data_IF_007977932676
#
_entry.id   IF_007977932676
#
_cell.length_a   1.000
_cell.length_b   1.000
_cell.length_c   1.000
_cell.angle_alpha   90.00
_cell.angle_beta   90.00
_cell.angle_gamma   90.00
#
_symmetry.space_group_name_H-M   'P 1'
#
loop_
_entity.id
_entity.type
_entity.pdbx_description
1 polymer ?
#
# COMPACT_ATOMS: atom_id res chain seq x y z
N UNK A 1 -50.06 12.98 38.59
CA UNK A 1 -50.87 11.90 37.52
C UNK A 1 -51.31 10.67 37.75
N UNK A 2 -52.19 9.92 38.39
CA UNK A 2 -52.33 8.48 38.57
C UNK A 2 -51.95 7.35 38.09
N UNK A 3 -51.61 5.88 38.74
CA UNK A 3 -51.06 5.10 37.01
C UNK A 3 -52.23 4.48 37.15
N UNK A 4 -53.23 4.41 38.61
CA UNK A 4 -54.61 3.63 38.25
C UNK A 4 -55.46 4.57 36.98
N UNK A 5 -54.75 5.19 37.02
CA UNK A 5 -55.96 6.36 35.44
C UNK A 5 -55.52 6.02 34.46
N UNK A 6 -54.56 5.09 34.08
CA UNK A 6 -54.33 4.93 32.73
C UNK A 6 -54.26 3.48 32.28
N UNK A 7 -54.13 2.77 33.81
CA UNK A 7 -54.78 1.32 33.41
C UNK A 7 -56.29 1.53 33.31
N UNK A 8 -57.22 1.63 33.60
CA UNK A 8 -58.20 2.11 33.30
C UNK A 8 -59.02 2.43 31.69
N UNK A 9 -57.93 3.76 31.38
CA UNK A 9 -57.78 3.97 29.85
C UNK A 9 -57.52 2.72 28.70
N UNK A 10 -56.35 2.21 29.41
CA UNK A 10 -56.27 0.88 28.37
C UNK A 10 -57.23 -0.04 27.94
N UNK A 11 -57.96 -0.53 29.26
CA UNK A 11 -59.41 -1.70 28.92
C UNK A 11 -60.66 -1.42 28.16
N UNK A 12 -60.30 0.01 28.28
CA UNK A 12 -61.43 0.96 27.57
C UNK A 12 -61.30 0.93 25.96
N UNK A 13 -60.36 1.18 25.63
CA UNK A 13 -59.64 0.52 24.08
C UNK A 13 -59.89 -0.63 23.46
N UNK A 14 -61.13 -0.47 22.32
CA UNK A 14 -61.34 -2.36 21.91
C UNK A 14 -60.10 -3.19 21.67
N UNK A 15 -60.11 -4.39 22.00
CA UNK A 15 -58.85 -5.49 21.89
C UNK A 15 -58.13 -5.24 20.25
N UNK A 16 -58.88 -5.16 19.49
CA UNK A 16 -58.58 -5.03 17.93
C UNK A 16 -57.93 -3.96 17.97
N UNK A 17 -58.31 -2.63 18.18
CA UNK A 17 -57.18 -1.78 17.80
C UNK A 17 -55.55 -1.15 18.45
N UNK A 18 -55.49 -2.12 20.34
CA UNK A 18 -54.44 -2.84 20.64
C UNK A 18 -53.55 -3.35 19.93
N UNK A 19 -54.06 -4.02 19.36
CA UNK A 19 -53.18 -5.44 18.79
C UNK A 19 -52.51 -4.74 17.38
N UNK A 20 -53.39 -4.05 16.84
CA UNK A 20 -52.57 -3.37 15.49
C UNK A 20 -51.94 -2.10 16.12
N UNK A 21 -51.80 -1.57 16.98
CA UNK A 21 -50.56 -0.58 17.56
C UNK A 21 -49.35 -1.76 18.08
N UNK A 22 -49.83 -2.76 18.49
CA UNK A 22 -48.31 -3.33 19.25
C UNK A 22 -47.93 -4.16 18.19
N UNK A 23 -49.05 -4.48 16.48
CA UNK A 23 -48.30 -5.09 15.46
C UNK A 23 -47.37 -4.34 14.58
N UNK A 24 -47.76 -2.74 14.29
CA UNK A 24 -46.86 -1.89 14.04
C UNK A 24 -45.84 -1.49 14.42
N UNK A 25 -45.96 -1.48 16.35
CA UNK A 25 -44.85 -1.19 16.99
C UNK A 25 -43.57 -2.32 16.92
N UNK A 26 -44.14 -3.46 16.42
CA UNK A 26 -43.18 -4.99 16.52
C UNK A 26 -42.89 -4.37 15.34
N UNK A 27 -43.79 -4.60 13.93
CA UNK A 27 -43.05 -4.39 12.23
C UNK A 27 -41.85 -2.81 12.42
N UNK A 28 -41.87 -1.78 12.86
CA UNK A 28 -40.85 -0.88 13.38
C UNK A 28 -39.67 -1.28 14.30
N UNK A 29 -39.69 -1.85 15.05
CA UNK A 29 -39.02 -2.66 15.88
C UNK A 29 -37.76 -3.62 15.13
N UNK A 30 -38.76 -4.16 14.07
CA UNK A 30 -38.19 -5.51 13.16
C UNK A 30 -37.79 -4.32 12.01
N UNK A 31 -38.06 -3.33 11.75
CA UNK A 31 -37.21 -3.04 10.65
C UNK A 31 -36.00 -1.97 11.34
N UNK A 32 -36.24 -1.33 12.32
CA UNK A 32 -34.79 -0.88 12.99
C UNK A 32 -33.94 -1.69 13.42
N UNK A 33 -34.53 -3.28 14.08
CA UNK A 33 -33.82 -4.34 13.91
C UNK A 33 -32.70 -4.92 12.70
N UNK A 34 -33.49 -4.75 11.30
CA UNK A 34 -32.92 -5.13 10.41
C UNK A 34 -32.15 -3.86 9.91
N UNK A 35 -32.56 -2.73 10.00
CA UNK A 35 -31.30 -1.74 9.64
C UNK A 35 -29.84 -1.81 10.50
N UNK A 36 -29.40 -2.81 11.47
CA UNK A 36 -28.49 -2.55 11.79
C UNK A 36 -27.83 -3.86 11.19
N UNK A 37 -27.91 -4.13 9.63
CA UNK A 37 -27.48 -4.63 8.77
C UNK A 37 -25.57 -4.79 9.81
N UNK A 38 -24.96 -5.83 10.13
CA UNK A 38 -24.00 -6.01 10.46
C UNK A 38 -22.79 -5.28 9.54
N UNK A 39 -22.17 -4.10 9.78
CA UNK A 39 -21.00 -3.36 9.56
C UNK A 39 -20.03 -4.15 10.45
N UNK A 40 -19.17 -4.93 9.40
CA UNK A 40 -18.06 -5.64 10.44
C UNK A 40 -17.17 -4.63 11.19
N UNK A 41 -17.04 -5.62 12.08
CA UNK A 41 -16.41 -4.43 13.24
C UNK A 41 -14.71 -4.79 13.28
N UNK A 42 -14.52 -4.31 12.26
CA UNK A 42 -12.76 -3.73 12.04
C UNK A 42 -12.29 -2.60 12.08
N UNK A 43 -11.05 -2.02 12.24
CA UNK A 43 -10.88 -0.53 12.06
C UNK A 43 -11.05 -0.24 10.65
N UNK A 44 -10.67 1.24 10.50
CA UNK A 44 -11.42 1.85 9.53
C UNK A 44 -10.03 1.69 8.30
N UNK A 45 -8.93 0.89 9.15
CA UNK A 45 -7.98 0.45 8.59
C UNK A 45 -7.91 -0.86 7.84
N UNK A 46 -8.62 -1.77 8.61
CA UNK A 46 -8.97 -3.45 7.90
C UNK A 46 -10.06 -2.64 6.82
N UNK A 47 -10.82 -1.70 6.89
CA UNK A 47 -11.77 -2.07 5.67
C UNK A 47 -10.95 -1.64 4.42
N UNK A 48 -10.13 -0.38 4.72
CA UNK A 48 -9.49 0.24 3.33
C UNK A 48 -8.47 -0.91 2.94
N UNK A 49 -7.91 -1.61 3.52
CA UNK A 49 -7.17 -2.76 3.19
C UNK A 49 -7.87 -4.07 2.85
N UNK A 50 -8.91 -4.69 3.31
CA UNK A 50 -10.23 -5.26 2.83
C UNK A 50 -10.61 -4.68 1.62
N UNK A 51 -11.04 -2.97 1.18
CA UNK A 51 -11.36 -2.88 -0.28
C UNK A 51 -10.45 -3.11 -0.89
N UNK A 52 -9.08 -3.18 -0.79
CA UNK A 52 -8.05 -3.32 -1.93
C UNK A 52 -7.47 -4.31 -2.41
N UNK A 53 -7.84 -5.27 -1.21
CA UNK A 53 -7.78 -6.57 -1.82
C UNK A 53 -8.86 -7.29 -2.27
N UNK A 54 -10.01 -6.38 -2.93
CA UNK A 54 -10.94 -6.98 -3.40
C UNK A 54 -10.35 -6.98 -5.09
N UNK A 55 -9.39 -6.17 -5.51
CA UNK A 55 -8.43 -6.37 -7.00
C UNK A 55 -7.98 -7.48 -6.98
N UNK A 56 -7.42 -7.91 -5.88
CA UNK A 56 -6.74 -9.33 -6.55
C UNK A 56 -7.43 -10.19 -5.86
N UNK A 57 -8.70 -10.20 -5.68
CA UNK A 57 -9.84 -11.63 -4.97
C UNK A 57 -9.77 -13.06 -6.22
N UNK A 58 -9.79 -12.81 -6.97
CA UNK A 58 -9.79 -13.49 -8.40
C UNK A 58 -8.75 -14.82 -8.19
N UNK A 59 -7.26 -13.92 -8.08
CA UNK A 59 -6.01 -14.53 -8.01
C UNK A 59 -5.82 -15.40 -6.29
N UNK A 60 -6.50 -14.82 -5.71
CA UNK A 60 -6.52 -15.35 -4.20
C UNK A 60 -7.56 -16.65 -4.35
N UNK A 61 -8.48 -16.73 -5.23
CA UNK A 61 -10.10 -17.70 -5.43
C UNK A 61 -9.29 -18.99 -6.07
N UNK A 62 -8.17 -18.74 -6.61
CA UNK A 62 -7.27 -19.54 -8.01
C UNK A 62 -6.21 -19.94 -7.66
N UNK A 63 -5.98 -19.58 -6.29
CA UNK A 63 -4.85 -20.09 -5.35
C UNK A 63 -3.58 -19.56 -5.49
N UNK A 64 -3.35 -18.63 -6.34
CA UNK A 64 -2.15 -18.44 -7.67
C UNK A 64 -1.39 -17.36 -6.44
N UNK A 65 -2.15 -16.96 -5.34
CA UNK A 65 -2.10 -15.91 -3.87
C UNK A 65 -1.95 -16.61 -3.07
N UNK A 66 -0.61 -16.67 -2.14
CA UNK A 66 -1.11 -16.18 -0.41
C UNK A 66 -0.63 -15.29 0.33
N UNK A 67 -1.85 -14.97 1.26
CA UNK A 67 -1.88 -13.94 2.22
C UNK A 67 -1.80 -14.61 3.53
N UNK A 68 -1.25 -13.48 4.10
CA UNK A 68 -0.35 -13.37 5.61
C UNK A 68 -0.26 -14.62 6.15
N UNK A 69 -0.76 -15.26 6.71
CA UNK A 69 -0.27 -16.93 7.24
C UNK A 69 0.23 -17.98 6.25
N UNK A 70 -0.69 -17.52 4.94
CA UNK A 70 -0.48 -18.55 3.50
C UNK A 70 0.59 -18.14 2.87
N UNK A 71 0.96 -16.60 3.42
CA UNK A 71 2.43 -15.91 2.75
C UNK A 71 3.65 -16.61 2.85
N UNK A 72 4.30 -16.85 1.99
CA UNK A 72 5.62 -16.81 1.93
C UNK A 72 6.22 -15.71 1.51
N UNK A 73 7.27 -15.62 2.67
CA UNK A 73 8.28 -14.08 2.93
C UNK A 73 9.64 -14.31 2.75
N UNK A 74 9.83 -14.76 1.06
CA UNK A 74 10.69 -15.07 0.81
C UNK A 74 10.60 -14.62 -0.86
N UNK A 75 11.91 -13.92 -1.14
CA UNK A 75 11.71 -14.30 -2.89
C UNK A 75 13.32 -14.87 -3.33
N UNK A 76 13.41 -15.21 -4.65
CA UNK A 76 14.68 -15.95 -5.31
C UNK A 76 14.71 -16.50 -6.81
N UNK A 77 15.69 -16.15 -7.04
CA UNK A 77 16.17 -16.93 -8.51
C UNK A 77 16.96 -18.07 -8.92
N UNK A 78 17.28 -18.38 -7.70
CA UNK A 78 18.31 -19.43 -7.82
C UNK A 78 19.82 -19.24 -7.47
N UNK A 79 19.60 -17.73 -8.64
CA UNK A 79 21.17 -17.36 -8.06
C UNK A 79 21.58 -16.93 -6.73
N UNK A 80 20.15 -15.69 -6.05
CA UNK A 80 20.17 -15.42 -4.97
C UNK A 80 18.76 -15.67 -4.21
N UNK A 81 18.95 -15.29 -2.85
CA UNK A 81 17.02 -15.33 -2.43
C UNK A 81 17.64 -14.41 -1.40
N UNK A 82 16.02 -13.97 -0.75
CA UNK A 82 16.14 -12.71 0.02
C UNK A 82 14.84 -13.19 0.58
N UNK A 83 15.03 -13.08 2.06
CA UNK A 83 13.71 -12.95 3.33
C UNK A 83 13.41 -11.86 3.34
N UNK A 84 11.83 -11.91 4.27
CA UNK A 84 11.27 -10.32 4.58
C UNK A 84 12.23 -9.63 5.71
N UNK A 85 13.12 -10.51 6.67
CA UNK A 85 14.25 -9.81 7.32
C UNK A 85 15.45 -9.30 6.82
N UNK A 86 15.77 -9.53 5.16
CA UNK A 86 16.50 -9.18 4.57
C UNK A 86 17.65 -9.83 4.76
N UNK A 87 18.35 -10.96 5.33
CA UNK A 87 19.27 -12.10 5.05
C UNK A 87 19.22 -12.29 3.52
N UNK A 88 20.09 -12.28 3.18
CA UNK A 88 20.94 -13.00 1.65
C UNK A 88 20.98 -14.14 1.69
N UNK A 89 20.50 -15.07 0.64
CA UNK A 89 21.01 -16.53 0.47
C UNK A 89 21.34 -16.69 -0.34
N UNK A 90 22.72 -17.01 -0.69
CA UNK A 90 22.89 -17.64 -2.18
C UNK A 90 23.93 -18.76 -2.44
N UNK A 91 23.81 -19.49 -3.29
CA UNK A 91 24.24 -20.92 -3.35
C UNK A 91 25.94 -20.72 -3.35
N UNK A 92 26.71 -21.54 -2.21
CA UNK A 92 28.48 -21.25 -2.34
C UNK A 92 28.11 -22.58 -3.18
N UNK A 93 28.48 -23.68 -4.01
CA UNK A 93 28.99 -24.90 -4.86
C UNK A 93 27.76 -25.53 -3.59
N UNK A 94 28.12 -26.44 -3.34
CA UNK A 94 27.19 -27.63 -2.26
C UNK A 94 26.65 -27.13 -1.13
N UNK A 95 26.54 -25.90 -0.38
CA UNK A 95 26.08 -24.87 0.62
C UNK A 95 25.34 -23.49 0.15
N UNK A 96 23.92 -23.69 0.99
CA UNK A 96 23.54 -22.12 1.09
C UNK A 96 24.39 -21.74 2.12
N UNK A 97 24.89 -20.42 1.76
CA UNK A 97 24.98 -19.52 2.83
C UNK A 97 24.09 -18.44 3.25
N UNK A 98 23.59 -18.25 4.39
CA UNK A 98 23.00 -17.23 5.14
C UNK A 98 23.61 -16.24 5.67
N UNK A 99 23.50 -15.20 4.65
CA UNK A 99 24.51 -14.04 5.28
C UNK A 99 23.58 -12.90 5.56
N UNK A 100 23.73 -12.47 6.93
CA UNK A 100 23.33 -11.22 7.26
C UNK A 100 23.97 -10.16 6.92
N UNK A 101 23.27 -9.54 5.73
CA UNK A 101 23.92 -8.33 5.40
C UNK A 101 23.52 -7.37 5.93
N UNK A 102 24.38 -6.45 6.86
CA UNK A 102 23.78 -5.21 7.21
C UNK A 102 23.22 -3.82 6.24
N UNK A 103 23.36 -4.68 4.86
CA UNK A 103 22.57 -3.49 3.64
C UNK A 103 21.32 -4.20 3.61
N UNK A 104 20.29 -3.71 3.86
CA UNK A 104 19.24 -4.23 2.92
C UNK A 104 18.52 -3.48 2.08
N UNK A 105 19.08 -3.68 0.74
CA UNK A 105 18.51 -3.33 -0.43
C UNK A 105 17.05 -2.55 -0.58
N UNK A 106 15.88 -3.17 0.11
CA UNK A 106 15.12 -2.26 0.00
C UNK A 106 14.63 -1.22 0.86
N UNK A 107 13.74 -0.26 0.03
CA UNK A 107 13.02 0.67 0.80
C UNK A 107 12.06 0.13 1.86
N UNK A 108 11.78 0.86 3.13
CA UNK A 108 11.29 1.20 3.91
C UNK A 108 10.30 2.62 3.85
N UNK A 109 9.55 2.63 3.57
CA UNK A 109 8.18 3.27 3.28
C UNK A 109 7.24 3.09 4.34
N UNK A 110 7.30 4.54 5.03
CA UNK A 110 6.73 4.82 6.31
C UNK A 110 5.82 6.03 5.87
N UNK A 111 4.55 6.19 6.33
CA UNK A 111 3.71 7.47 6.20
C UNK A 111 3.79 8.25 7.73
N UNK A 112 4.46 9.51 7.41
CA UNK A 112 4.13 10.12 8.79
C UNK A 112 2.90 10.24 9.30
N UNK A 113 1.97 9.50 10.26
CA UNK A 113 0.91 9.46 10.66
C UNK A 113 0.46 9.13 12.10
N UNK A 114 -0.45 9.37 13.28
CA UNK A 114 -0.68 8.71 14.66
C UNK A 114 -1.63 7.78 14.70
N UNK A 115 -1.32 6.50 13.88
CA UNK A 115 -2.46 5.60 13.79
C UNK A 115 -1.77 4.50 13.28
N UNK A 116 -2.63 2.92 13.82
CA UNK A 116 -2.00 1.58 13.22
C UNK A 116 -2.32 1.31 11.88
N UNK A 117 -1.03 0.72 11.94
CA UNK A 117 -0.67 -0.02 10.09
C UNK A 117 -1.38 -1.25 10.07
N UNK A 118 -2.33 -1.59 9.45
CA UNK A 118 -2.58 -2.62 8.90
C UNK A 118 -1.39 -2.65 8.06
N UNK A 119 -0.78 -4.13 8.27
CA UNK A 119 0.35 -4.68 7.25
C UNK A 119 0.04 -6.42 6.72
N UNK A 120 -0.61 -6.17 5.16
CA UNK A 120 -1.12 -7.66 4.60
C UNK A 120 -0.05 -7.90 3.88
N UNK A 121 0.56 -9.15 4.30
CA UNK A 121 1.34 -9.70 3.54
C UNK A 121 0.88 -10.51 2.39
N UNK A 122 1.51 -10.56 1.12
CA UNK A 122 0.97 -11.14 -0.33
C UNK A 122 1.82 -11.91 -1.04
N UNK A 123 2.19 -12.96 -1.22
CA UNK A 123 3.38 -14.04 -1.97
C UNK A 123 2.34 -14.31 -3.35
N UNK A 124 3.10 -13.60 -4.28
CA UNK A 124 2.26 -14.04 -5.92
C UNK A 124 3.21 -15.13 -6.34
N UNK A 125 2.48 -16.32 -6.16
CA UNK A 125 3.28 -17.62 -6.25
C UNK A 125 3.62 -18.29 -8.10
N UNK A 126 2.39 -16.89 -8.78
CA UNK A 126 2.92 -17.19 -10.18
C UNK A 126 3.81 -16.43 -10.99
N UNK A 127 4.07 -14.99 -10.03
CA UNK A 127 5.04 -14.20 -10.73
C UNK A 127 6.14 -14.52 -10.01
N UNK A 128 5.97 -15.01 -8.87
CA UNK A 128 7.41 -15.77 -7.69
C UNK A 128 7.48 -13.95 -6.96
N UNK A 129 6.89 -13.39 -6.59
CA UNK A 129 7.05 -11.91 -6.04
C UNK A 129 6.41 -11.71 -4.52
N UNK A 130 7.02 -11.39 -3.49
CA UNK A 130 6.15 -10.79 -2.20
C UNK A 130 6.07 -9.19 -2.77
N UNK A 131 5.22 -9.27 -2.32
CA UNK A 131 3.58 -7.75 -1.99
C UNK A 131 3.60 -7.73 -0.80
N UNK A 132 4.08 -6.64 -0.29
CA UNK A 132 3.63 -6.01 1.33
C UNK A 132 2.98 -4.59 1.21
N UNK A 133 1.65 -4.99 1.54
CA UNK A 133 0.58 -3.38 1.71
C UNK A 133 0.53 -3.23 3.14
N UNK A 134 0.58 -1.82 2.82
CA UNK A 134 0.93 -1.11 4.13
C UNK A 134 -0.37 -0.30 4.05
N UNK A 135 -1.85 -0.25 4.64
CA UNK A 135 -2.66 0.65 4.76
C UNK A 135 -2.57 1.49 5.89
N UNK A 136 -3.11 3.08 5.61
CA UNK A 136 -2.75 3.90 6.68
C UNK A 136 -4.39 5.38 6.58
N UNK A 137 -5.09 5.21 7.76
CA UNK A 137 -6.20 6.47 7.73
C UNK A 137 -5.55 7.67 7.85
N UNK A 138 -6.10 8.58 6.80
CA UNK A 138 -5.38 9.67 7.05
C UNK A 138 -6.60 10.46 7.76
N UNK A 139 -6.21 11.15 8.61
CA UNK A 139 -7.06 11.80 9.64
C UNK A 139 -6.70 13.28 8.66
N UNK A 140 -7.90 13.89 8.42
CA UNK A 140 -7.53 15.37 7.48
C UNK A 140 -7.58 16.37 9.35
N UNK A 141 -6.10 16.90 8.37
CA UNK A 141 -5.28 17.71 9.51
C UNK A 141 -6.36 19.29 8.79
N UNK A 142 -6.75 19.52 9.84
CA UNK A 142 -7.93 20.93 10.13
C UNK A 142 -7.42 22.21 9.96
N UNK A 143 -6.71 22.52 8.56
CA UNK A 143 -6.64 23.90 8.29
C UNK A 143 -7.96 24.48 7.73
N UNK A 144 -8.61 25.03 8.47
CA UNK A 144 -10.21 26.51 8.41
C UNK A 144 -10.11 27.12 7.37
N UNK A 145 -8.95 27.73 6.75
CA UNK A 145 -8.93 28.91 6.05
C UNK A 145 -8.19 29.24 4.75
N UNK A 146 -8.63 28.26 3.75
CA UNK A 146 -8.09 28.13 2.44
C UNK A 146 -8.73 27.45 1.56
N UNK A 147 -10.00 27.53 1.05
CA UNK A 147 -10.49 27.08 -0.42
C UNK A 147 -10.01 26.18 -1.55
N UNK A 148 -9.47 25.38 -0.97
CA UNK A 148 -8.76 24.10 -1.68
C UNK A 148 -9.10 22.63 -1.01
N UNK A 149 -9.98 22.01 -2.08
CA UNK A 149 -10.79 20.88 -1.99
C UNK A 149 -10.14 20.23 -0.72
N UNK A 150 -10.95 19.94 0.31
CA UNK A 150 -10.44 19.16 1.29
C UNK A 150 -10.74 17.77 1.14
N UNK A 151 -9.64 16.89 0.92
CA UNK A 151 -10.09 15.66 1.63
C UNK A 151 -11.30 15.10 2.53
N UNK A 152 -12.76 14.68 2.12
CA UNK A 152 -13.31 13.89 3.49
C UNK A 152 -13.18 13.04 4.24
N UNK A 153 -13.05 13.11 5.04
CA UNK A 153 -13.13 12.27 6.64
C UNK A 153 -13.31 11.00 6.25
N UNK A 154 -12.07 10.12 6.10
CA UNK A 154 -11.72 8.61 5.57
C UNK A 154 -11.22 8.44 4.19
N UNK A 155 -10.85 9.28 3.58
CA UNK A 155 -9.43 9.04 2.43
C UNK A 155 -8.14 8.08 3.27
N UNK A 156 -8.17 6.85 2.55
CA UNK A 156 -7.18 5.67 2.86
C UNK A 156 -6.24 5.68 1.98
N UNK A 157 -4.70 5.95 2.59
CA UNK A 157 -3.32 5.59 1.96
C UNK A 157 -3.19 4.56 1.55
N UNK A 158 -2.87 3.95 0.80
CA UNK A 158 -2.23 2.07 0.94
C UNK A 158 -1.10 2.50 -0.11
N UNK A 159 0.17 1.87 0.40
CA UNK A 159 1.38 1.54 -0.20
C UNK A 159 1.87 0.42 -0.19
N UNK A 160 1.92 -0.35 -1.17
CA UNK A 160 1.88 -1.48 -1.65
C UNK A 160 3.59 -1.77 -2.36
N UNK A 161 4.01 -2.50 -1.42
CA UNK A 161 5.95 -2.54 -2.15
C UNK A 161 5.64 -4.31 -2.62
N UNK A 162 5.95 -3.84 -3.84
CA UNK A 162 6.67 -5.86 -4.59
C UNK A 162 8.01 -5.41 -4.45
N UNK A 163 8.33 -6.83 -4.74
CA UNK A 163 9.65 -7.40 -4.47
C UNK A 163 9.81 -8.71 -4.89
N UNK A 164 10.72 -8.55 -6.14
CA UNK A 164 11.05 -9.76 -6.77
C UNK A 164 12.51 -9.91 -7.20
N UNK A 165 13.18 -11.25 -7.26
CA UNK A 165 14.78 -11.59 -7.84
C UNK A 165 14.22 -11.53 -9.60
N UNK A 166 15.09 -10.73 -10.00
CA UNK A 166 14.51 -10.85 -11.66
C UNK A 166 15.38 -12.58 -12.27
N UNK A 167 14.07 -13.10 -13.00
CA UNK A 167 14.60 -14.18 -13.89
C UNK A 167 15.40 -14.44 -14.78
N UNK A 168 15.85 -13.41 -15.50
CA UNK A 168 16.77 -13.59 -16.86
C UNK A 168 18.07 -12.50 -16.45
N UNK A 169 18.09 -12.03 -15.48
CA UNK A 169 19.07 -10.95 -14.53
C UNK A 169 19.75 -11.66 -13.43
N UNK A 170 20.78 -12.67 -13.22
CA UNK A 170 21.00 -12.92 -12.00
C UNK A 170 21.25 -12.36 -10.63
N UNK A 171 21.93 -11.20 -11.55
CA UNK A 171 22.15 -10.04 -10.19
C UNK A 171 21.33 -8.86 -9.83
N UNK A 172 20.07 -9.18 -10.55
CA UNK A 172 18.99 -8.14 -9.92
C UNK A 172 18.51 -8.44 -9.37
N UNK A 173 18.00 -7.62 -8.35
CA UNK A 173 17.03 -7.42 -7.52
C UNK A 173 16.32 -6.27 -7.62
N UNK A 174 14.73 -6.52 -7.61
CA UNK A 174 13.59 -5.01 -7.95
C UNK A 174 12.90 -5.05 -7.14
N UNK A 175 12.57 -3.79 -6.87
CA UNK A 175 11.51 -3.28 -5.69
C UNK A 175 10.62 -2.24 -6.23
N UNK A 176 9.34 -2.40 -6.55
CA UNK A 176 8.81 -1.82 -6.77
C UNK A 176 7.33 -1.30 -5.72
N UNK A 177 7.64 0.50 -5.77
CA UNK A 177 6.54 0.55 -4.91
C UNK A 177 5.88 1.44 -5.12
N UNK A 178 4.24 1.36 -4.83
CA UNK A 178 3.16 1.68 -5.57
C UNK A 178 1.67 2.55 -4.14
N UNK A 179 1.71 3.62 -4.17
CA UNK A 179 1.05 4.37 -3.74
C UNK A 179 -0.28 4.63 -4.56
N UNK A 180 -1.52 4.17 -3.73
CA UNK A 180 -2.58 4.07 -4.10
C UNK A 180 -3.56 5.07 -3.51
N UNK A 181 -4.41 6.27 -3.68
CA UNK A 181 -5.01 7.45 -3.42
C UNK A 181 -3.59 8.25 -2.59
N UNK A 182 -3.10 9.10 -3.05
CA UNK A 182 -2.40 10.20 -3.21
C UNK A 182 -3.23 11.28 -3.51
N UNK A 183 -3.55 12.09 -2.63
CA UNK A 183 -3.81 13.35 -3.29
C UNK A 183 -2.59 13.96 -3.72
N UNK A 184 -2.58 13.76 -5.21
CA UNK A 184 -1.53 14.74 -6.01
C UNK A 184 -1.85 16.38 -6.36
N UNK A 185 -1.43 16.85 -6.31
CA UNK A 185 -1.81 17.96 -6.02
C UNK A 185 0.04 18.88 -6.95
N UNK A 186 -0.51 19.74 -8.10
CA UNK A 186 0.48 20.03 -8.72
C UNK A 186 0.82 21.52 -7.83
N UNK A 187 2.08 22.08 -7.56
CA UNK A 187 2.79 23.09 -7.03
C UNK A 187 2.31 23.95 -7.89
N UNK A 188 1.72 24.89 -7.95
CA UNK A 188 1.76 25.88 -8.21
C UNK A 188 2.45 27.22 -8.32
N UNK A 189 3.40 27.16 -6.95
CA UNK A 189 4.24 27.97 -6.73
C UNK A 189 5.04 28.07 -6.82
N UNK A 190 5.87 26.49 -6.54
CA UNK A 190 7.37 26.37 -7.02
C UNK A 190 7.46 25.59 -8.15
N UNK A 191 7.52 26.42 -9.07
CA UNK A 191 7.77 25.53 -10.52
C UNK A 191 9.23 25.04 -10.93
N UNK A 192 9.73 24.23 -11.57
CA UNK A 192 10.92 23.74 -11.94
C UNK A 192 11.44 25.22 -12.11
N UNK A 193 13.24 25.15 -12.77
CA UNK A 193 13.95 26.02 -12.02
C UNK A 193 13.96 26.33 -14.24
N UNK A 194 14.14 28.01 -14.87
CA UNK A 194 13.28 28.02 -15.80
C UNK A 194 14.41 26.98 -17.06
N UNK A 195 15.87 26.81 -16.48
CA UNK A 195 17.05 26.50 -17.51
C UNK A 195 17.29 24.93 -17.12
N UNK A 196 16.37 24.33 -16.48
CA UNK A 196 16.00 22.83 -16.56
C UNK A 196 15.33 22.33 -18.05
N UNK A 197 16.08 21.70 -18.70
CA UNK A 197 15.35 20.97 -20.03
C UNK A 197 14.51 20.37 -20.00
N UNK A 198 13.88 20.42 -18.77
CA UNK A 198 12.17 19.29 -18.21
C UNK A 198 12.32 18.46 -17.29
N UNK A 199 10.97 17.71 -17.61
CA UNK A 199 10.97 16.63 -16.43
C UNK A 199 9.74 16.89 -15.05
N UNK A 200 9.60 15.97 -13.93
CA UNK A 200 8.95 16.12 -13.11
C UNK A 200 9.70 16.05 -11.55
N UNK A 201 9.83 17.09 -10.55
CA UNK A 201 9.88 16.86 -9.28
C UNK A 201 8.45 16.16 -9.05
N UNK A 202 9.06 15.03 -7.99
CA UNK A 202 8.13 14.97 -6.85
C UNK A 202 8.13 14.79 -5.12
N UNK A 203 7.63 15.68 -4.63
CA UNK A 203 7.47 16.13 -3.69
C UNK A 203 6.59 15.34 -2.36
N UNK A 204 7.48 14.77 -0.93
CA UNK A 204 6.06 14.10 -0.44
C UNK A 204 6.96 14.32 1.26
N UNK A 205 5.99 14.66 1.74
CA UNK A 205 5.79 14.78 3.40
C UNK A 205 6.46 16.25 3.43
N UNK A 206 5.59 16.91 3.23
CA UNK A 206 5.98 18.06 3.49
C UNK A 206 7.67 18.73 2.43
N UNK A 207 8.12 17.98 1.48
CA UNK A 207 8.71 18.07 1.05
C UNK A 207 10.61 17.32 1.45
N UNK A 208 10.25 16.70 2.39
CA UNK A 208 11.50 15.69 3.24
C UNK A 208 11.91 14.16 2.06
N UNK A 209 11.07 13.92 1.26
CA UNK A 209 11.31 12.72 0.10
C UNK A 209 11.14 13.92 -1.07
N UNK A 210 12.40 14.11 -1.42
CA UNK A 210 12.41 14.37 -3.23
C UNK A 210 12.61 13.09 -4.62
N UNK A 211 11.65 12.91 -5.44
CA UNK A 211 11.88 12.21 -6.46
C UNK A 211 12.39 13.34 -7.17
N UNK A 212 13.79 13.12 -7.95
CA UNK A 212 13.71 14.10 -9.01
C UNK A 212 13.65 13.03 -10.07
N UNK A 213 13.05 13.40 -11.23
CA UNK A 213 12.79 12.63 -12.85
C UNK A 213 13.02 13.92 -14.09
N UNK A 214 14.05 14.69 -13.22
CA UNK A 214 14.58 15.10 -14.30
C UNK A 214 15.28 14.93 -15.53
N UNK A 215 15.39 15.80 -16.44
CA UNK A 215 15.82 14.91 -17.73
C UNK A 215 17.54 14.65 -17.57
N UNK A 216 18.24 16.04 -16.56
CA UNK A 216 19.76 16.34 -16.62
C UNK A 216 19.81 15.10 -15.39
N UNK A 217 19.22 14.48 -14.71
CA UNK A 217 18.95 13.81 -13.45
C UNK A 217 19.34 12.32 -13.77
N UNK A 218 18.31 11.95 -15.13
CA UNK A 218 17.97 10.78 -15.67
C UNK A 218 19.72 10.68 -16.51
N UNK A 219 20.21 11.69 -17.04
CA UNK A 219 20.99 11.66 -18.02
C UNK A 219 22.61 11.28 -17.13
N UNK A 220 22.44 12.00 -16.03
CA UNK A 220 23.60 11.97 -14.80
C UNK A 220 23.96 10.44 -14.73
N UNK A 221 22.80 9.98 -14.07
CA UNK A 221 22.72 8.53 -13.42
C UNK A 221 22.84 7.49 -14.95
N UNK A 222 22.52 7.78 -16.06
CA UNK A 222 22.52 6.91 -16.92
C UNK A 222 24.53 7.29 -17.63
N UNK A 223 24.92 8.09 -17.71
CA UNK A 223 26.58 8.69 -17.74
C UNK A 223 27.56 7.96 -16.70
N UNK A 224 26.76 8.12 -15.44
CA UNK A 224 27.59 7.23 -14.65
C UNK A 224 27.63 6.01 -14.55
N UNK A 225 26.86 5.42 -15.57
CA UNK A 225 26.10 3.66 -15.60
C UNK A 225 26.95 3.39 -16.71
N UNK A 226 27.45 4.23 -17.81
CA UNK A 226 27.81 4.07 -19.24
C UNK A 226 29.22 4.43 -19.47
N UNK A 227 29.95 5.21 -18.01
CA UNK A 227 31.55 5.73 -18.21
C UNK A 227 32.10 4.84 -18.64
N UNK A 228 32.31 3.56 -18.55
CA UNK A 228 33.05 2.40 -18.82
C UNK A 228 32.79 2.42 -20.08
N UNK A 229 32.20 2.07 -21.10
CA UNK A 229 31.86 1.58 -22.43
C UNK A 229 31.95 2.98 -23.22
N UNK A 230 31.52 4.35 -22.86
CA UNK A 230 31.78 5.60 -23.35
C UNK A 230 33.47 5.87 -23.73
N UNK A 231 34.31 5.39 -22.37
CA UNK A 231 36.19 5.58 -22.30
C UNK A 231 36.43 4.08 -23.49
N UNK A 232 36.33 3.35 -23.49
CA UNK A 232 36.44 2.12 -24.63
C UNK A 232 35.68 2.41 -25.81
N UNK A 233 34.84 3.37 -26.18
CA UNK A 233 34.34 3.73 -27.61
C UNK A 233 35.12 4.81 -27.90
N UNK A 234 35.32 5.65 -27.02
CA UNK A 234 36.32 7.00 -27.37
C UNK A 234 37.82 7.14 -27.19
N UNK A 235 38.92 5.94 -26.61
CA UNK A 235 39.80 5.78 -26.05
C UNK A 235 40.63 4.14 -26.57
N UNK A 236 39.50 3.48 -27.11
CA UNK A 236 39.61 2.11 -27.39
C UNK A 236 39.74 1.41 -26.10
N UNK A 237 39.66 -0.22 -26.49
CA UNK A 237 40.08 -0.87 -25.05
C UNK A 237 41.50 -0.73 -24.72
N UNK A 238 41.77 -1.24 -23.23
CA UNK A 238 43.02 -0.87 -22.35
C UNK A 238 43.82 -2.29 -23.14
N UNK A 239 44.88 -2.31 -23.39
CA UNK A 239 45.55 -3.41 -24.33
C UNK A 239 46.07 -4.47 -23.07
N UNK A 240 45.91 -3.44 -21.54
CA UNK A 240 46.90 -4.73 -20.42
C UNK A 240 45.44 -5.31 -19.70
N UNK A 241 44.15 -5.09 -20.21
CA UNK A 241 43.17 -5.97 -19.32
C UNK A 241 42.90 -7.30 -20.40
N UNK A 242 43.06 -8.37 -19.90
CA UNK A 242 42.95 -9.30 -20.31
C UNK A 242 41.55 -10.16 -20.41
N UNK A 243 41.06 -9.95 -18.66
CA UNK A 243 39.81 -10.45 -18.53
C UNK A 243 39.00 -9.52 -18.32
N UNK A 244 37.01 -9.75 -18.58
CA UNK A 244 36.39 -9.15 -18.32
C UNK A 244 35.08 -9.47 -17.61
N UNK A 245 35.52 -10.73 -16.53
CA UNK A 245 34.70 -10.95 -15.80
C UNK A 245 34.61 -10.36 -14.45
#
# INVERSE_FOLDING_TARGET
MDFESKLRAIRRYPKRRLALILAILMFFIFIFTRNTSSGQGGSKEQQCSAEKLKLWRKEIEEFDTGINNASVEFVGNGFFGLDSLGQLRFQDKNRVLDVETGFYPALSVEIDGPQPVEVTKITDFKNGALKVMRCYSVVGLFVKFLKVHLLQDGECACVTSQIYAHRTRPNYFVQIVQISNPTVVVDKKNFLASESAGGVELAARAGKIKVSSTLESRLDLIANQIVPQVRTALFGPNPNRAFFD
#
